data_IF_202233324664
#
_entry.id   IF_202233324664
#
_cell.length_a   1.000
_cell.length_b   1.000
_cell.length_c   1.000
_cell.angle_alpha   90.00
_cell.angle_beta   90.00
_cell.angle_gamma   90.00
#
_symmetry.space_group_name_H-M   'P 1'
#
loop_
_entity.id
_entity.type
_entity.pdbx_description
1 polymer ?
#
# COMPACT_ATOMS: atom_id res chain seq x y z
N UNK A 1 37.44 -24.52 -21.90
CA UNK A 1 35.99 -25.08 -22.38
C UNK A 1 35.24 -24.43 -21.25
N UNK A 2 34.85 -23.19 -22.07
CA UNK A 2 33.47 -22.48 -20.90
C UNK A 2 32.04 -23.12 -21.31
N UNK A 3 31.80 -23.90 -20.46
CA UNK A 3 30.35 -24.18 -20.26
C UNK A 3 29.40 -23.22 -20.19
N UNK A 4 29.36 -22.33 -20.95
CA UNK A 4 27.88 -21.68 -20.43
C UNK A 4 26.54 -22.11 -20.52
N UNK A 5 25.85 -22.44 -19.35
CA UNK A 5 24.88 -22.97 -18.96
C UNK A 5 23.60 -22.24 -19.39
N UNK A 6 22.54 -22.16 -20.13
CA UNK A 6 21.75 -21.42 -21.32
C UNK A 6 21.16 -21.19 -20.27
N UNK A 7 20.98 -19.90 -19.59
CA UNK A 7 19.92 -18.92 -19.13
C UNK A 7 18.88 -19.63 -18.98
N UNK A 8 17.35 -19.98 -18.80
CA UNK A 8 16.12 -19.98 -19.25
C UNK A 8 15.76 -18.60 -19.01
N UNK A 9 15.19 -18.02 -20.69
CA UNK A 9 14.74 -16.50 -20.11
C UNK A 9 13.46 -16.76 -19.31
N UNK A 10 12.64 -17.50 -19.02
CA UNK A 10 11.24 -17.60 -18.43
C UNK A 10 11.86 -17.76 -16.70
N UNK A 11 13.36 -18.56 -16.44
CA UNK A 11 13.61 -18.73 -15.51
C UNK A 11 13.84 -17.25 -14.47
N UNK A 12 15.00 -16.21 -15.53
CA UNK A 12 15.58 -15.11 -15.41
C UNK A 12 14.18 -14.16 -14.81
N UNK A 13 12.78 -14.69 -15.41
CA UNK A 13 11.51 -13.62 -15.24
C UNK A 13 11.00 -13.75 -14.07
N UNK A 14 10.84 -14.86 -13.68
CA UNK A 14 10.70 -15.37 -12.26
C UNK A 14 11.47 -14.99 -11.23
N UNK A 15 12.54 -14.22 -11.20
CA UNK A 15 13.55 -13.90 -10.36
C UNK A 15 13.41 -12.26 -10.36
N UNK A 16 12.76 -11.52 -11.30
CA UNK A 16 12.62 -9.82 -11.48
C UNK A 16 11.00 -9.78 -10.76
N UNK A 17 11.08 -8.95 -9.16
CA UNK A 17 9.90 -8.77 -8.83
C UNK A 17 9.10 -7.75 -9.61
N UNK A 18 9.92 -6.59 -10.72
CA UNK A 18 9.36 -5.53 -10.99
C UNK A 18 10.20 -5.07 -12.29
N UNK A 19 9.39 -4.96 -13.35
CA UNK A 19 10.38 -4.87 -14.45
C UNK A 19 9.40 -3.49 -14.98
N UNK A 20 9.90 -2.47 -15.40
CA UNK A 20 9.53 -0.85 -16.39
C UNK A 20 10.05 -0.78 -17.23
N UNK A 21 9.61 -0.64 -19.00
CA UNK A 21 9.91 -0.30 -19.57
C UNK A 21 9.19 1.29 -20.50
N UNK A 22 10.09 1.66 -20.80
CA UNK A 22 10.26 3.20 -20.94
C UNK A 22 8.47 4.01 -21.11
N UNK A 23 8.36 3.96 -19.56
CA UNK A 23 7.90 4.49 -18.40
C UNK A 23 7.32 6.26 -18.66
N UNK A 24 6.57 6.48 -19.21
CA UNK A 24 6.01 7.82 -19.48
C UNK A 24 5.12 8.19 -18.33
N UNK A 25 5.08 9.66 -17.89
CA UNK A 25 3.96 10.08 -17.47
C UNK A 25 3.79 11.36 -17.71
N UNK A 26 2.62 11.77 -18.36
CA UNK A 26 2.76 13.98 -18.27
C UNK A 26 0.87 14.14 -17.65
N UNK A 27 0.77 14.84 -16.70
CA UNK A 27 -0.32 15.46 -16.19
C UNK A 27 -0.46 16.35 -17.18
N UNK A 28 -0.29 17.13 -17.56
CA UNK A 28 -0.34 17.98 -18.97
C UNK A 28 0.40 17.63 -20.01
N UNK A 29 -0.31 18.16 -21.44
CA UNK A 29 0.48 17.94 -22.30
C UNK A 29 1.62 18.64 -22.87
N UNK A 30 2.74 17.99 -23.46
CA UNK A 30 3.74 18.26 -23.42
C UNK A 30 4.87 18.60 -22.34
N UNK A 31 4.66 17.97 -21.46
CA UNK A 31 5.04 18.72 -19.58
C UNK A 31 4.90 16.90 -19.20
N UNK A 32 6.23 16.10 -19.69
CA UNK A 32 6.29 15.15 -19.44
C UNK A 32 7.15 15.20 -17.63
N UNK A 33 6.69 14.47 -16.95
CA UNK A 33 7.36 14.15 -15.19
C UNK A 33 8.28 12.99 -15.41
N UNK A 34 7.66 11.92 -15.94
CA UNK A 34 8.38 10.79 -16.37
C UNK A 34 8.83 10.57 -17.87
N UNK A 35 10.01 10.85 -18.33
CA UNK A 35 10.27 10.96 -19.36
C UNK A 35 10.96 8.96 -19.44
N UNK A 36 10.39 8.07 -19.99
CA UNK A 36 11.36 6.76 -20.53
C UNK A 36 12.16 6.40 -19.18
N UNK A 37 11.12 6.57 -18.68
CA UNK A 37 11.88 5.82 -17.69
C UNK A 37 12.01 4.13 -17.72
N UNK A 38 13.49 3.36 -17.63
CA UNK A 38 13.63 1.63 -17.45
C UNK A 38 14.08 1.32 -16.42
N UNK A 39 13.85 0.39 -15.72
CA UNK A 39 14.67 0.34 -14.70
C UNK A 39 14.30 -1.62 -14.48
N UNK A 40 14.81 -2.13 -13.27
CA UNK A 40 14.16 -3.72 -13.23
C UNK A 40 14.62 -3.61 -11.74
N UNK A 41 13.77 -4.32 -10.91
CA UNK A 41 13.82 -4.34 -9.15
C UNK A 41 13.41 -6.39 -9.29
N UNK A 42 14.85 -6.75 -8.92
CA UNK A 42 14.81 -7.94 -8.12
C UNK A 42 13.88 -8.49 -7.35
N UNK A 43 13.32 -9.88 -7.58
CA UNK A 43 12.57 -10.51 -6.46
C UNK A 43 13.18 -10.25 -4.76
N UNK A 44 14.20 -10.20 -4.83
CA UNK A 44 15.02 -10.31 -3.31
C UNK A 44 16.15 -8.81 -3.45
N UNK A 45 15.88 -8.50 -2.13
CA UNK A 45 16.69 -7.42 -1.98
C UNK A 45 15.79 -6.10 -1.65
N UNK A 46 16.75 -5.31 -1.65
CA UNK A 46 16.10 -3.43 -1.26
C UNK A 46 16.55 -2.68 -2.81
N UNK A 47 15.80 -2.13 -3.00
CA UNK A 47 16.02 -1.35 -4.50
C UNK A 47 15.41 0.57 -4.08
N UNK A 48 16.55 1.31 -3.90
CA UNK A 48 16.50 2.68 -3.38
C UNK A 48 16.53 3.48 -4.74
N UNK A 49 15.38 4.65 -4.35
CA UNK A 49 15.05 5.50 -5.77
C UNK A 49 15.51 6.93 -4.95
N UNK A 50 16.51 7.46 -5.29
CA UNK A 50 17.02 8.44 -4.71
C UNK A 50 17.34 9.72 -5.53
N UNK A 51 17.33 11.22 -5.23
CA UNK A 51 17.27 12.42 -6.29
C UNK A 51 16.43 13.70 -5.54
N UNK A 52 17.26 14.49 -5.73
CA UNK A 52 16.29 15.83 -5.59
C UNK A 52 14.41 16.06 -5.56
N UNK A 53 14.31 17.23 -4.76
CA UNK A 53 12.57 17.19 -5.05
C UNK A 53 11.96 17.53 -6.25
N UNK A 54 10.92 17.09 -6.51
CA UNK A 54 10.87 17.18 -7.91
C UNK A 54 10.97 16.36 -9.17
N UNK A 55 12.11 15.51 -9.03
CA UNK A 55 12.17 14.68 -9.94
C UNK A 55 11.30 13.81 -10.07
N UNK A 56 10.20 13.49 -10.04
CA UNK A 56 9.01 12.78 -10.32
C UNK A 56 8.99 11.15 -9.83
N UNK A 57 10.14 10.76 -8.40
CA UNK A 57 9.86 9.59 -7.60
C UNK A 57 8.65 9.47 -7.04
N UNK A 58 8.23 10.02 -5.97
CA UNK A 58 6.69 10.04 -6.11
C UNK A 58 5.63 9.35 -7.24
N UNK A 59 5.68 9.59 -8.19
CA UNK A 59 4.87 9.79 -9.24
C UNK A 59 5.28 8.70 -10.14
N UNK A 60 6.54 7.96 -10.06
CA UNK A 60 7.03 6.80 -10.37
C UNK A 60 6.61 5.51 -9.51
N UNK A 61 6.62 5.92 -8.27
CA UNK A 61 5.84 5.08 -7.67
C UNK A 61 4.61 5.14 -7.39
N UNK A 62 3.85 6.02 -7.54
CA UNK A 62 2.01 5.86 -7.76
C UNK A 62 1.81 5.46 -9.19
N UNK A 63 2.59 5.17 -9.88
CA UNK A 63 2.71 4.90 -11.26
C UNK A 63 2.43 3.28 -11.20
N UNK A 64 3.54 2.69 -10.64
CA UNK A 64 3.91 1.37 -10.05
C UNK A 64 2.19 0.76 -9.47
N UNK A 65 2.04 1.29 -8.29
CA UNK A 65 0.77 1.08 -7.90
C UNK A 65 -0.39 1.49 -8.58
N UNK A 66 0.07 1.94 -9.90
CA UNK A 66 -1.45 2.37 -10.80
C UNK A 66 -2.30 3.51 -10.23
N UNK A 67 -1.86 4.02 -8.55
CA UNK A 67 -2.77 5.01 -7.98
C UNK A 67 -2.76 6.34 -9.12
N UNK A 68 -1.94 6.30 -10.08
CA UNK A 68 -1.37 7.37 -11.04
C UNK A 68 -1.55 6.47 -12.51
N UNK A 69 -2.41 6.49 -13.33
CA UNK A 69 -2.03 6.11 -14.76
C UNK A 69 -0.77 6.07 -15.55
N UNK A 70 -0.31 5.56 -15.72
CA UNK A 70 0.89 6.16 -17.00
C UNK A 70 0.41 6.63 -18.26
N UNK A 71 1.15 7.16 -18.59
CA UNK A 71 0.89 8.12 -20.10
C UNK A 71 1.35 6.83 -21.43
N UNK A 72 1.92 6.38 -21.80
CA UNK A 72 3.19 5.34 -22.02
C UNK A 72 4.05 4.14 -21.32
N UNK A 73 4.27 3.10 -21.86
CA UNK A 73 4.95 2.16 -21.57
C UNK A 73 4.57 1.23 -20.63
N UNK A 74 5.68 0.13 -20.24
CA UNK A 74 5.02 -0.65 -19.88
C UNK A 74 4.96 -0.72 -18.21
N UNK A 75 4.50 -2.02 -17.35
CA UNK A 75 4.93 -1.83 -15.68
C UNK A 75 4.80 -3.34 -16.15
N UNK A 76 5.88 -4.68 -15.70
CA UNK A 76 5.41 -5.53 -15.79
C UNK A 76 5.68 -6.48 -14.23
N UNK A 77 4.53 -6.53 -13.30
CA UNK A 77 4.99 -7.22 -12.12
C UNK A 77 4.64 -8.46 -12.10
N UNK A 78 5.62 -9.27 -11.28
CA UNK A 78 5.50 -10.87 -11.80
C UNK A 78 5.30 -11.44 -13.04
N UNK A 79 5.59 -11.18 -14.06
CA UNK A 79 5.06 -11.68 -15.38
C UNK A 79 3.47 -10.57 -16.09
N UNK A 80 2.70 -10.10 -15.01
CA UNK A 80 1.83 -8.90 -15.54
C UNK A 80 1.84 -7.70 -15.95
N UNK A 81 1.59 -6.87 -16.90
CA UNK A 81 1.69 -5.91 -17.28
C UNK A 81 0.69 -5.08 -16.50
N UNK A 82 0.75 -4.62 -16.17
CA UNK A 82 -0.10 -3.70 -14.90
C UNK A 82 -0.51 -2.21 -15.24
N UNK A 83 0.24 -2.11 -16.56
CA UNK A 83 -0.27 -0.40 -17.67
C UNK A 83 -1.42 -1.17 -18.28
N UNK A 84 -1.47 -2.30 -18.61
CA UNK A 84 -2.85 -3.02 -19.54
C UNK A 84 -4.28 -3.18 -18.57
N UNK A 85 -3.88 -3.67 -17.43
CA UNK A 85 -5.07 -3.68 -16.59
C UNK A 85 -6.49 -2.92 -16.22
N UNK A 86 -7.46 -3.04 -15.50
CA UNK A 86 -8.42 -2.52 -15.72
C UNK A 86 -9.69 -3.18 -14.51
N UNK A 87 -10.13 -2.32 -13.61
CA UNK A 87 -11.57 -3.12 -13.22
C UNK A 87 -10.46 -3.88 -11.84
N UNK A 88 -11.17 -5.02 -12.04
CA UNK A 88 -11.39 -5.98 -11.07
C UNK A 88 -9.49 -6.83 -11.36
N UNK A 89 -9.06 -7.08 -12.24
CA UNK A 89 -8.32 -7.71 -12.63
C UNK A 89 -6.89 -7.06 -11.96
N UNK A 90 -7.17 -5.55 -11.85
CA UNK A 90 -6.13 -4.36 -11.84
C UNK A 90 -6.17 -4.25 -9.86
N UNK A 91 -7.61 -4.37 -9.36
CA UNK A 91 -7.38 -4.85 -7.84
C UNK A 91 -6.73 -5.89 -7.27
N UNK A 92 -7.01 -7.24 -8.24
CA UNK A 92 -6.56 -8.54 -7.90
C UNK A 92 -5.22 -8.17 -7.87
N UNK A 93 -4.72 -7.67 -9.10
CA UNK A 93 -3.31 -7.61 -8.93
C UNK A 93 -2.72 -6.58 -7.30
N UNK A 94 -3.16 -5.85 -7.02
CA UNK A 94 -2.76 -4.39 -6.20
C UNK A 94 -3.32 -5.42 -5.06
N UNK A 95 -3.93 -6.23 -4.23
CA UNK A 95 -3.54 -7.35 -3.35
C UNK A 95 -2.25 -7.62 -3.00
N UNK A 96 -1.70 -7.80 -4.13
CA UNK A 96 -0.03 -8.31 -3.59
C UNK A 96 1.12 -7.18 -3.67
N UNK A 97 0.61 -6.07 -3.55
CA UNK A 97 1.27 -4.94 -3.37
C UNK A 97 0.96 -3.84 -2.14
N UNK A 98 1.76 -4.36 -1.67
CA UNK A 98 1.47 -3.35 -0.44
C UNK A 98 2.55 -1.80 -0.59
N UNK A 99 1.93 -0.90 0.12
CA UNK A 99 2.61 0.77 -0.21
C UNK A 99 2.39 1.42 0.94
N UNK A 100 3.49 2.02 1.83
CA UNK A 100 3.76 2.73 2.75
C UNK A 100 4.11 4.02 1.97
N UNK A 101 2.99 5.20 3.11
CA UNK A 101 2.77 6.59 2.30
C UNK A 101 3.76 7.08 3.65
N UNK A 102 3.98 8.71 2.83
CA UNK A 102 5.04 9.09 3.61
C UNK A 102 3.62 10.08 5.07
N UNK A 103 2.82 10.16 4.42
CA UNK A 103 1.64 10.44 5.38
C UNK A 103 1.10 9.48 5.66
N UNK A 104 0.16 9.25 7.44
CA UNK A 104 -0.21 8.21 7.81
C UNK A 104 -1.89 7.28 6.97
N UNK A 105 -2.18 8.00 6.03
CA UNK A 105 -3.47 8.16 4.85
C UNK A 105 -4.24 6.99 6.14
N UNK A 106 -4.64 7.51 7.47
CA UNK A 106 -5.86 7.25 8.32
C UNK A 106 -6.67 7.94 7.74
N UNK A 107 -7.92 7.07 7.59
CA UNK A 107 -9.42 7.50 7.51
C UNK A 107 -9.70 8.10 9.20
N UNK A 108 -9.44 9.58 9.41
CA UNK A 108 -9.50 10.26 11.07
C UNK A 108 -10.86 9.77 11.70
N UNK A 109 -12.26 9.22 10.87
CA UNK A 109 -13.31 8.99 11.39
C UNK A 109 -13.54 7.51 11.60
N UNK A 110 -12.65 6.71 11.20
CA UNK A 110 -12.66 5.67 11.92
C UNK A 110 -11.90 5.16 12.98
N UNK A 111 -12.03 3.72 14.15
CA UNK A 111 -11.50 3.68 14.92
C UNK A 111 -10.12 3.20 13.96
N UNK A 112 -9.29 2.50 14.89
CA UNK A 112 -7.84 1.71 14.74
C UNK A 112 -8.18 0.68 14.37
N UNK A 113 -9.05 -0.03 14.98
CA UNK A 113 -9.47 -1.52 13.64
C UNK A 113 -10.25 -1.47 12.50
N UNK A 114 -11.00 -0.59 12.52
CA UNK A 114 -11.33 0.08 11.10
C UNK A 114 -10.34 0.04 10.20
N UNK A 115 -9.93 1.51 10.50
CA UNK A 115 -8.63 1.61 9.48
C UNK A 115 -7.56 0.11 9.36
N UNK A 116 -7.10 -0.27 9.71
CA UNK A 116 -6.65 -1.76 9.67
C UNK A 116 -7.62 -3.19 8.95
N UNK A 117 -8.82 -2.78 8.77
CA UNK A 117 -9.47 -3.24 8.14
C UNK A 117 -9.92 -2.94 6.94
N UNK A 118 -9.85 -1.95 6.51
CA UNK A 118 -9.59 -1.30 5.31
C UNK A 118 -8.76 -1.78 4.12
N UNK A 119 -7.51 -2.34 5.12
CA UNK A 119 -6.75 -3.37 4.11
C UNK A 119 -7.02 -4.24 3.68
N UNK A 120 -8.18 -4.80 3.91
CA UNK A 120 -8.92 -6.17 3.42
C UNK A 120 -10.31 -5.92 2.81
N UNK A 121 -10.31 -4.36 2.30
CA UNK A 121 -11.46 -4.13 1.07
C UNK A 121 -11.17 -4.79 -0.12
N UNK A 122 -9.71 -5.03 -0.54
CA UNK A 122 -9.55 -5.88 -1.78
C UNK A 122 -9.76 -7.54 -1.85
N UNK A 123 -10.30 -8.06 -0.51
CA UNK A 123 -10.60 -9.19 -0.61
C UNK A 123 -12.05 -9.44 -0.03
N UNK A 124 -12.77 -8.89 -0.32
CA UNK A 124 -14.42 -8.57 0.66
C UNK A 124 -15.26 -8.18 -0.75
N UNK A 125 -16.04 -8.67 -1.44
CA UNK A 125 -17.17 -8.24 -2.01
C UNK A 125 -17.90 -6.67 -1.97
N UNK A 126 -17.82 -5.92 -2.54
CA UNK A 126 -18.17 -4.43 -2.59
C UNK A 126 -19.37 -4.16 -1.82
N UNK A 127 -20.84 -4.94 -1.38
CA UNK A 127 -21.76 -4.93 -0.40
C UNK A 127 -21.02 -5.57 0.82
N UNK A 128 -20.30 -6.34 1.45
CA UNK A 128 -19.64 -6.26 2.61
C UNK A 128 -18.81 -5.63 3.21
N UNK A 129 -18.09 -4.66 2.13
CA UNK A 129 -17.20 -3.69 2.23
C UNK A 129 -18.16 -2.62 2.56
N UNK A 130 -19.57 -2.06 1.84
CA UNK A 130 -20.10 -0.94 1.88
C UNK A 130 -20.87 -1.26 3.27
N UNK A 131 -21.23 -2.63 3.68
CA UNK A 131 -21.84 -2.47 4.96
C UNK A 131 -20.77 -2.77 6.22
N UNK A 132 -19.98 -2.35 5.97
CA UNK A 132 -18.21 -3.02 7.02
C UNK A 132 -18.37 -4.57 7.41
N UNK A 133 -19.20 -5.14 6.61
CA UNK A 133 -19.21 -6.57 7.25
C UNK A 133 -17.92 -7.37 6.84
N UNK A 134 -16.98 -7.49 7.85
CA UNK A 134 -16.21 -8.34 7.68
C UNK A 134 -16.23 -9.17 8.21
N UNK A 135 -14.96 -10.47 7.80
CA UNK A 135 -15.40 -12.16 8.77
C UNK A 135 -14.75 -12.02 9.97
N UNK A 136 -15.58 -12.79 10.77
CA UNK A 136 -14.94 -12.62 11.82
C UNK A 136 -12.94 -13.14 12.24
N UNK A 137 -12.55 -14.19 10.93
CA UNK A 137 -11.53 -14.72 10.92
C UNK A 137 -10.62 -13.19 10.37
N UNK A 138 -10.33 -12.61 9.64
CA UNK A 138 -10.27 -11.07 9.64
C UNK A 138 -10.24 -9.83 10.71
N UNK A 139 -11.39 -9.80 11.30
CA UNK A 139 -11.46 -8.94 12.65
C UNK A 139 -10.47 -9.63 13.77
N UNK A 140 -10.54 -10.80 13.63
CA UNK A 140 -9.92 -11.59 14.88
C UNK A 140 -8.11 -11.31 14.06
N UNK A 141 -7.38 -11.33 13.47
CA UNK A 141 -6.13 -11.30 12.84
C UNK A 141 -5.73 -9.64 13.08
N UNK A 142 -6.72 -8.56 12.95
CA UNK A 142 -6.99 -7.20 12.70
C UNK A 142 -6.50 -6.95 14.28
N UNK A 143 -7.31 -7.60 15.36
CA UNK A 143 -6.73 -7.66 16.53
C UNK A 143 -5.18 -7.80 17.11
N UNK A 144 -4.94 -9.15 16.45
CA UNK A 144 -3.59 -9.94 16.75
C UNK A 144 -2.54 -9.07 16.23
N UNK A 145 -3.11 -8.54 14.78
CA UNK A 145 -1.91 -7.41 14.47
C UNK A 145 -1.80 -5.92 15.44
N UNK A 146 -2.67 -5.45 15.83
CA UNK A 146 -2.40 -4.35 16.72
C UNK A 146 -1.81 -4.58 18.26
N UNK A 147 -2.33 -5.82 18.59
CA UNK A 147 -1.37 -6.68 19.66
C UNK A 147 0.02 -6.34 19.55
N UNK A 148 0.62 -6.91 18.60
CA UNK A 148 1.79 -7.34 18.15
C UNK A 148 2.71 -6.07 17.98
N UNK A 149 1.92 -4.43 17.93
CA UNK A 149 2.85 -3.48 18.33
C UNK A 149 2.08 -2.52 19.17
N UNK A 150 1.64 -3.32 20.08
CA UNK A 150 1.22 -2.27 21.32
C UNK A 150 -0.25 -1.70 21.19
N UNK A 151 -1.02 -1.39 20.11
CA UNK A 151 -1.97 -0.72 19.79
C UNK A 151 -3.44 -1.09 20.26
N UNK A 152 -3.37 -2.46 20.56
CA UNK A 152 -4.34 -3.27 21.01
C UNK A 152 -5.62 -2.92 21.72
N UNK A 153 -5.18 -1.84 22.98
CA UNK A 153 -6.21 -1.10 23.76
C UNK A 153 -6.93 -0.08 23.28
N UNK A 154 -6.14 0.46 22.15
CA UNK A 154 -6.32 1.43 21.07
C UNK A 154 -7.37 1.47 20.24
N UNK A 155 -7.61 -0.07 19.62
CA UNK A 155 -8.51 -0.65 18.88
C UNK A 155 -9.68 0.02 18.80
N UNK A 156 -10.35 0.49 19.66
CA UNK A 156 -12.03 1.09 19.11
C UNK A 156 -11.37 2.39 19.49
N UNK A 157 -10.62 3.56 19.48
CA UNK A 157 -10.52 4.55 19.75
C UNK A 157 -10.49 5.30 18.01
N UNK A 158 -10.88 6.21 17.91
CA UNK A 158 -10.83 6.86 16.90
C UNK A 158 -9.47 7.20 15.97
N UNK A 159 -9.33 7.27 14.94
CA UNK A 159 -7.78 7.54 14.61
C UNK A 159 -7.38 8.85 14.85
N UNK A 160 -8.22 10.15 14.63
CA UNK A 160 -8.05 11.67 14.69
C UNK A 160 -7.69 11.49 16.44
N UNK A 161 -8.14 10.85 17.50
CA UNK A 161 -7.54 10.62 18.87
C UNK A 161 -5.95 10.64 19.18
N UNK A 162 -5.59 9.56 18.08
CA UNK A 162 -4.07 9.26 18.49
C UNK A 162 -3.60 10.38 17.34
N UNK A 163 -3.30 11.07 16.65
CA UNK A 163 -2.72 11.35 16.18
C UNK A 163 -2.70 12.95 17.05
N UNK A 164 -1.45 13.15 18.18
CA UNK A 164 -1.22 14.32 19.13
C UNK A 164 -1.74 15.80 18.91
N UNK A 165 -3.66 16.09 19.09
CA UNK A 165 -3.90 17.23 19.32
C UNK A 165 -3.81 17.41 21.05
N UNK A 166 -3.74 18.29 21.38
CA UNK A 166 -3.51 18.70 22.73
C UNK A 166 -4.21 17.60 23.68
N UNK A 167 -3.50 17.15 24.34
CA UNK A 167 -4.30 15.92 25.29
C UNK A 167 -5.43 16.30 25.88
N UNK A 168 -6.70 15.86 25.76
CA UNK A 168 -8.08 16.14 26.77
C UNK A 168 -7.06 15.57 28.16
N UNK A 169 -7.40 17.08 29.02
CA UNK A 169 -6.92 16.68 30.26
C UNK A 169 -7.63 15.47 30.77
N UNK A 170 -6.11 14.84 31.26
CA UNK A 170 -7.06 13.27 31.77
C UNK A 170 -8.15 14.08 32.97
N UNK A 171 -9.56 13.68 32.92
CA UNK A 171 -9.71 13.67 33.68
C UNK A 171 -10.29 12.53 34.84
N UNK A 172 -9.73 12.63 35.51
CA UNK A 172 -8.71 11.40 36.90
C UNK A 172 -10.33 11.50 37.30
N UNK A 173 -10.96 10.53 36.85
CA UNK A 173 -12.49 9.71 37.32
C UNK A 173 -12.41 9.41 38.64
N UNK A 174 -11.93 9.82 39.90
CA UNK A 174 -11.86 9.71 41.15
C UNK A 174 -13.18 8.93 41.62
N UNK A 175 -13.28 7.75 41.87
CA UNK A 175 -14.22 6.70 42.10
C UNK A 175 -14.48 6.96 43.54
N UNK A 176 -15.49 7.85 44.25
CA UNK A 176 -15.74 8.31 45.40
C UNK A 176 -16.07 6.68 45.58
N UNK A 177 -15.71 5.87 46.70
CA UNK A 177 -16.37 5.04 47.53
C UNK A 177 -17.11 6.13 48.34
N UNK A 178 -18.44 5.91 49.06
CA UNK A 178 -18.95 6.22 49.83
C UNK A 178 -19.81 4.95 49.73
N UNK A 179 -18.95 4.35 51.14
CA UNK A 179 -19.81 3.63 51.97
C UNK A 179 -21.11 3.97 52.94
N UNK A 180 -22.20 3.42 53.07
CA UNK A 180 -22.93 3.86 54.19
C UNK A 180 -23.99 2.40 54.20
#
# INVERSE_FOLDING_TARGET
MDASIPVNPAAAELDRALVIRNLRKEYRAGQPVLKDVSLTVEARGMTAIIGPSGTGKSTLIRCINRLVDPTSGEIIFRGQDLARLRGRELRIARRRMGMVFQEYNLVERLSVIENVLCGRLGYVPVWRAWLRRFQAQDIDRAFHLLDAVGLGELATQRADQLSGGPAPARRHCTRSHAGA
#
